data_IF_758011526604
#
_entry.id   IF_758011526604
#
_cell.length_a   1.000
_cell.length_b   1.000
_cell.length_c   1.000
_cell.angle_alpha   90.00
_cell.angle_beta   90.00
_cell.angle_gamma   90.00
#
_symmetry.space_group_name_H-M   'P 1'
#
loop_
_entity.id
_entity.type
_entity.pdbx_description
1 polymer ?
#
# COMPACT_ATOMS: atom_id res chain seq x y z
N UNK A 1 -9.06 21.44 1.57
CA UNK A 1 -8.42 20.27 1.08
C UNK A 1 -8.10 19.29 2.12
N UNK A 2 -7.82 17.57 1.87
CA UNK A 2 -7.89 16.67 2.23
C UNK A 2 -6.30 15.95 2.08
N UNK A 3 -6.39 15.53 3.09
CA UNK A 3 -4.57 14.77 2.67
C UNK A 3 -4.87 13.34 2.53
N UNK A 4 -5.08 12.83 1.49
CA UNK A 4 -4.92 11.34 1.15
C UNK A 4 -4.55 10.15 2.15
N UNK A 5 -5.24 9.76 2.68
CA UNK A 5 -5.04 8.29 3.72
C UNK A 5 -3.92 7.61 2.93
N UNK A 6 -3.10 7.20 2.53
CA UNK A 6 -2.88 5.76 2.12
C UNK A 6 -3.18 4.30 2.64
N UNK A 7 -3.35 3.50 1.37
CA UNK A 7 -4.54 2.60 1.29
C UNK A 7 -3.76 1.61 0.27
N UNK A 8 -4.27 0.23 0.21
CA UNK A 8 -4.14 -0.69 -0.85
C UNK A 8 -5.27 -1.61 -1.32
N UNK A 9 -5.72 -1.13 -2.32
CA UNK A 9 -6.49 -1.89 -3.75
C UNK A 9 -6.53 -3.69 -3.68
N UNK A 10 -7.26 -4.45 -3.05
CA UNK A 10 -7.39 -5.90 -3.55
C UNK A 10 -8.49 -5.84 -4.15
N UNK A 11 -8.59 -6.59 -4.75
CA UNK A 11 -9.64 -7.53 -5.40
C UNK A 11 -10.29 -8.84 -4.10
N UNK A 12 -11.33 -9.50 -4.44
CA UNK A 12 -11.63 -10.54 -3.08
C UNK A 12 -10.58 -11.66 -3.33
N UNK A 13 -10.17 -12.15 -4.42
CA UNK A 13 -9.41 -13.21 -4.41
C UNK A 13 -8.04 -12.98 -4.48
N UNK A 14 -7.35 -11.39 -4.47
CA UNK A 14 -6.21 -11.33 -3.78
C UNK A 14 -5.95 -11.48 -2.60
N UNK A 15 -7.29 -10.62 -1.95
CA UNK A 15 -7.31 -10.09 -0.25
C UNK A 15 -7.47 -11.83 0.14
N UNK A 16 -8.19 -12.49 -0.04
CA UNK A 16 -7.86 -13.91 0.38
C UNK A 16 -6.82 -14.75 -0.31
N UNK A 17 -5.52 -14.86 -0.91
CA UNK A 17 -4.78 -14.84 -1.60
C UNK A 17 -3.76 -14.52 -0.48
N UNK A 18 -3.34 -13.01 -0.28
CA UNK A 18 -2.97 -12.59 0.59
C UNK A 18 -2.91 -12.67 2.22
N UNK A 19 -4.27 -13.18 2.42
CA UNK A 19 -4.80 -14.02 3.61
C UNK A 19 -5.35 -12.59 4.59
N UNK A 20 -5.49 -11.11 3.43
CA UNK A 20 -6.27 -10.15 4.40
C UNK A 20 -7.50 -9.87 4.26
N UNK A 21 -8.12 -9.14 4.86
CA UNK A 21 -9.55 -8.39 4.74
C UNK A 21 -10.04 -7.01 5.08
N UNK A 22 -10.72 -6.80 4.54
CA UNK A 22 -11.45 -5.57 3.98
C UNK A 22 -11.14 -4.77 5.24
N UNK A 23 -10.82 -2.86 5.18
CA UNK A 23 -10.40 -2.14 6.28
C UNK A 23 -9.47 -2.42 7.80
N UNK A 24 -8.63 -4.07 7.15
CA UNK A 24 -7.15 -4.32 8.16
C UNK A 24 -6.73 -3.41 7.40
N UNK A 25 -5.52 -3.08 9.07
CA UNK A 25 -5.02 -1.79 8.85
C UNK A 25 -3.86 -2.99 9.09
N UNK A 26 -2.37 -2.66 8.07
CA UNK A 26 -1.38 -3.45 7.69
C UNK A 26 0.17 -2.28 7.82
N UNK A 27 1.15 -2.64 7.87
CA UNK A 27 2.49 -2.15 7.56
C UNK A 27 2.65 -2.53 5.83
N UNK A 28 3.16 -1.72 5.19
CA UNK A 28 4.14 -1.63 3.95
C UNK A 28 5.59 -1.52 3.94
N UNK A 29 6.57 -2.35 3.89
CA UNK A 29 7.86 -1.79 3.88
C UNK A 29 8.42 -1.61 2.50
N UNK A 30 8.72 -0.37 2.08
CA UNK A 30 9.30 -0.28 0.31
C UNK A 30 11.00 -0.12 0.07
N UNK A 31 11.44 -0.88 -0.38
CA UNK A 31 13.07 -0.55 -0.48
C UNK A 31 13.21 0.15 -1.64
N UNK A 32 13.91 1.32 -1.65
CA UNK A 32 14.32 2.32 -2.41
C UNK A 32 16.05 2.27 -2.28
N UNK A 33 16.58 3.28 -3.17
CA UNK A 33 18.26 3.23 -2.92
C UNK A 33 18.00 4.62 -2.21
N UNK A 34 18.82 3.92 -1.31
CA UNK A 34 18.46 5.49 0.32
C UNK A 34 17.55 5.75 0.85
N UNK A 35 16.33 5.62 0.61
CA UNK A 35 15.19 6.06 0.97
C UNK A 35 14.17 4.74 1.44
N UNK A 36 14.59 3.85 1.97
CA UNK A 36 13.59 2.67 2.00
C UNK A 36 13.25 2.76 3.27
N UNK A 37 11.50 2.61 3.50
CA UNK A 37 10.63 2.98 4.70
C UNK A 37 10.07 1.95 4.73
N UNK A 38 9.65 1.99 6.04
CA UNK A 38 8.11 1.17 6.52
C UNK A 38 6.79 2.14 6.76
N UNK A 39 5.68 1.75 6.01
CA UNK A 39 4.78 2.81 5.69
C UNK A 39 3.46 2.03 7.07
N UNK A 40 3.12 2.30 8.36
CA UNK A 40 2.56 2.32 9.24
C UNK A 40 0.76 2.41 8.77
N UNK A 41 0.23 2.04 9.62
CA UNK A 41 -1.32 2.44 9.12
C UNK A 41 -1.64 3.09 7.99
N UNK A 42 -1.72 1.83 7.06
CA UNK A 42 -2.15 1.22 5.56
C UNK A 42 -3.33 0.34 5.51
N UNK A 43 -4.28 1.76 5.14
CA UNK A 43 -6.03 0.40 5.41
C UNK A 43 -6.03 -0.33 3.78
N UNK A 44 -5.96 -1.30 3.76
CA UNK A 44 -7.00 -2.47 2.74
C UNK A 44 -7.89 -2.06 2.85
N UNK A 45 -8.54 -1.96 1.24
CA UNK A 45 -9.45 -1.63 0.35
C UNK A 45 -10.24 -3.01 -0.48
N UNK A 46 -10.88 -3.60 0.01
CA UNK A 46 -11.40 -4.63 -0.74
C UNK A 46 -12.58 -4.80 -1.99
N UNK A 47 -12.90 -5.03 -3.39
CA UNK A 47 -13.89 -4.53 -3.97
C UNK A 47 -13.53 -5.50 -4.69
N UNK A 48 -14.58 -6.20 -5.94
CA UNK A 48 -14.43 -7.13 -6.88
C UNK A 48 -14.03 -6.12 -8.11
N UNK A 49 -14.30 -4.90 -7.86
CA UNK A 49 -13.51 -3.86 -9.16
C UNK A 49 -12.40 -3.33 -8.77
N UNK A 50 -11.10 -3.70 -8.02
CA UNK A 50 -10.09 -3.40 -7.70
C UNK A 50 -8.94 -4.49 -8.26
N UNK A 51 -8.10 -3.67 -8.28
CA UNK A 51 -6.49 -4.40 -8.59
C UNK A 51 -5.51 -4.32 -7.58
N UNK A 52 -4.37 -5.55 -7.11
CA UNK A 52 -3.59 -5.10 -6.29
C UNK A 52 -2.78 -3.79 -6.56
N UNK A 53 -2.47 -2.97 -5.53
CA UNK A 53 -2.25 -1.34 -5.75
C UNK A 53 -1.88 -0.77 -5.12
N UNK A 54 -1.13 -0.28 -4.30
CA UNK A 54 -0.97 0.62 -3.57
C UNK A 54 -0.68 2.03 -3.57
N UNK A 55 -1.99 3.22 -2.29
CA UNK A 55 -2.08 4.11 -3.16
C UNK A 55 -1.52 4.90 -1.81
N UNK A 56 -0.54 5.86 -2.18
CA UNK A 56 0.51 6.81 -1.35
C UNK A 56 0.16 8.25 -1.97
N UNK A 57 0.25 9.13 -1.59
CA UNK A 57 0.70 10.55 -1.80
C UNK A 57 1.88 10.86 -2.65
N UNK A 58 2.13 12.02 -3.27
CA UNK A 58 3.00 12.67 -3.72
C UNK A 58 4.29 13.06 -2.76
N UNK A 59 4.15 13.17 -1.32
CA UNK A 59 4.72 13.55 -0.59
C UNK A 59 5.81 12.39 0.13
N UNK A 60 4.46 11.24 0.63
CA UNK A 60 5.07 10.15 0.84
C UNK A 60 5.79 9.08 -0.51
N UNK A 61 5.61 9.58 -1.34
CA UNK A 61 6.54 8.99 -2.12
C UNK A 61 7.83 9.55 -2.49
N UNK A 62 8.07 10.44 -2.44
CA UNK A 62 9.19 11.59 -2.58
C UNK A 62 9.92 10.88 -1.27
N UNK A 63 9.03 10.74 -0.39
CA UNK A 63 9.75 10.17 1.33
C UNK A 63 10.13 9.17 1.29
N UNK A 64 9.80 7.78 -0.06
CA UNK A 64 10.38 6.76 0.26
C UNK A 64 11.11 6.91 -0.85
N UNK A 65 11.59 7.49 -2.05
CA UNK A 65 12.08 7.50 -3.04
C UNK A 65 12.17 6.88 -4.51
N UNK A 66 10.28 6.73 -4.23
CA UNK A 66 9.63 6.06 -5.53
C UNK A 66 9.81 6.76 -6.21
N UNK A 67 10.23 5.89 -7.60
CA UNK A 67 9.97 6.36 -9.00
C UNK A 67 9.82 5.35 -9.66
N UNK A 68 8.75 5.31 -10.70
CA UNK A 68 8.20 4.69 -11.69
C UNK A 68 7.10 3.51 -10.95
N UNK A 69 7.30 1.82 -11.51
CA UNK A 69 7.48 0.70 -11.20
C UNK A 69 7.72 0.21 -9.33
N UNK A 70 7.19 0.24 -8.15
CA UNK A 70 7.88 0.10 -6.99
C UNK A 70 6.78 -0.85 -6.59
N UNK A 71 7.48 -2.42 -5.85
CA UNK A 71 6.59 -3.79 -5.36
C UNK A 71 7.06 -3.19 -3.58
N UNK A 72 5.83 -3.67 -3.01
CA UNK A 72 6.11 -3.13 -1.38
C UNK A 72 5.80 -4.63 -1.28
N UNK A 73 6.96 -5.07 0.60
CA UNK A 73 6.33 -6.13 0.87
C UNK A 73 5.02 -5.92 2.29
N UNK A 74 3.69 -6.39 2.30
CA UNK A 74 3.01 -6.68 3.01
C UNK A 74 3.63 -7.29 4.59
N UNK A 75 3.48 -6.02 5.37
CA UNK A 75 3.44 -6.99 6.78
C UNK A 75 2.19 -6.78 7.39
N UNK A 76 1.31 -8.29 7.96
CA UNK A 76 0.65 -7.91 8.17
C UNK A 76 0.16 -7.43 9.77
#
# INVERSE_FOLDING_TARGET
AIAAKRHIHLSDTEAAEFGLTDKQVVSVKVESNGRSLAFGDVVVRVSPKFAAAMHIDTDESNAAGCSGEVWGEIIP
#
